data_IF_576210730085
#
_entry.id   IF_576210730085
#
_cell.length_a   1.000
_cell.length_b   1.000
_cell.length_c   1.000
_cell.angle_alpha   90.00
_cell.angle_beta   90.00
_cell.angle_gamma   90.00
#
_symmetry.space_group_name_H-M   'P 1'
#
loop_
_entity.id
_entity.type
_entity.pdbx_description
1 polymer ?
#
# COMPACT_ATOMS: atom_id res chain seq x y z
N UNK A 1 -12.52 -67.12 11.71
CA UNK A 1 -11.32 -66.58 12.58
C UNK A 1 -11.76 -66.76 13.96
N UNK A 2 -10.26 -66.90 14.50
CA UNK A 2 -10.30 -67.36 16.19
C UNK A 2 -10.77 -65.78 16.79
N UNK A 3 -11.47 -66.23 18.09
CA UNK A 3 -11.45 -65.54 19.14
C UNK A 3 -10.19 -64.56 19.39
N UNK A 4 -8.87 -65.34 19.74
CA UNK A 4 -7.36 -64.79 19.71
C UNK A 4 -7.02 -63.69 19.07
N UNK A 5 -7.24 -63.61 17.14
CA UNK A 5 -7.14 -62.69 16.44
C UNK A 5 -7.92 -61.39 16.34
N UNK A 6 -9.17 -61.73 17.16
CA UNK A 6 -9.63 -60.45 17.39
C UNK A 6 -9.49 -59.44 18.63
N UNK A 7 -9.04 -60.00 19.81
CA UNK A 7 -8.13 -59.63 20.72
C UNK A 7 -6.94 -58.86 20.14
N UNK A 8 -6.24 -59.31 19.73
CA UNK A 8 -4.78 -58.87 19.37
C UNK A 8 -5.11 -57.66 18.41
N UNK A 9 -6.40 -57.59 17.53
CA UNK A 9 -6.47 -56.37 16.98
C UNK A 9 -6.43 -55.14 17.78
N UNK A 10 -7.65 -55.83 18.49
CA UNK A 10 -8.39 -54.40 19.26
C UNK A 10 -7.26 -53.83 20.58
N UNK A 11 -6.32 -54.57 20.77
CA UNK A 11 -5.02 -53.87 21.74
C UNK A 11 -3.64 -53.55 20.66
N UNK A 12 -3.90 -53.44 19.49
CA UNK A 12 -2.75 -52.89 18.44
C UNK A 12 -3.62 -51.29 18.75
N UNK A 13 -4.70 -51.64 17.73
CA UNK A 13 -5.52 -50.60 18.01
C UNK A 13 -5.61 -49.22 18.95
N UNK A 14 -5.76 -49.67 20.18
CA UNK A 14 -5.70 -49.38 21.47
C UNK A 14 -4.28 -48.34 21.42
N UNK A 15 -3.63 -49.09 21.25
CA UNK A 15 -1.93 -48.81 21.29
C UNK A 15 -1.43 -47.86 20.21
N UNK A 16 -2.16 -47.91 19.11
CA UNK A 16 -1.86 -46.91 17.85
C UNK A 16 -2.56 -45.51 18.29
N UNK A 17 -3.85 -45.63 19.07
CA UNK A 17 -4.41 -44.82 19.67
C UNK A 17 -4.04 -43.39 20.80
N UNK A 18 -3.48 -44.33 21.89
CA UNK A 18 -2.66 -43.80 22.68
C UNK A 18 -1.31 -42.93 22.28
N UNK A 19 -0.55 -43.65 21.52
CA UNK A 19 0.53 -43.33 20.55
C UNK A 19 0.29 -41.76 20.05
N UNK A 20 -0.77 -41.65 19.10
CA UNK A 20 -1.32 -40.62 18.40
C UNK A 20 -1.60 -39.42 19.37
N UNK A 21 -2.29 -39.78 20.33
CA UNK A 21 -2.90 -38.63 21.50
C UNK A 21 -1.71 -38.23 21.87
N UNK A 22 -0.48 -38.97 22.35
CA UNK A 22 0.87 -38.37 23.30
C UNK A 22 1.29 -37.54 21.93
N UNK A 23 2.12 -37.92 20.82
CA UNK A 23 2.27 -37.15 19.99
C UNK A 23 1.94 -35.93 19.72
N UNK A 24 0.13 -35.83 19.58
CA UNK A 24 -0.37 -34.55 19.57
C UNK A 24 -0.37 -33.58 21.22
N UNK A 25 -0.11 -34.43 21.98
CA UNK A 25 -0.09 -33.10 23.54
C UNK A 25 1.78 -33.06 23.18
N UNK A 26 2.75 -34.04 22.86
CA UNK A 26 3.83 -33.28 22.75
C UNK A 26 4.40 -32.32 21.68
N UNK A 27 3.13 -31.89 20.97
CA UNK A 27 3.14 -31.32 20.11
C UNK A 27 2.60 -29.99 20.39
N UNK A 28 1.60 -30.20 21.00
CA UNK A 28 0.99 -28.99 21.71
C UNK A 28 1.43 -28.26 22.78
N UNK A 29 2.34 -28.85 23.38
CA UNK A 29 3.44 -28.48 24.78
C UNK A 29 4.52 -27.46 24.32
N UNK A 30 4.97 -28.12 22.91
CA UNK A 30 5.82 -27.39 22.43
C UNK A 30 5.90 -26.08 21.95
N UNK A 31 3.95 -25.94 21.38
CA UNK A 31 3.71 -24.18 20.92
C UNK A 31 3.33 -23.55 21.99
N UNK A 32 3.27 -24.26 23.24
CA UNK A 32 2.55 -23.55 24.55
C UNK A 32 4.72 -22.74 24.70
N UNK A 33 5.23 -23.25 24.98
CA UNK A 33 6.29 -22.84 25.30
C UNK A 33 7.08 -21.62 24.59
N UNK A 34 6.80 -21.81 23.23
CA UNK A 34 7.01 -20.97 21.86
C UNK A 34 6.01 -19.47 22.73
N UNK A 35 5.08 -19.49 22.25
CA UNK A 35 4.20 -18.61 22.72
C UNK A 35 4.37 -17.58 24.65
N UNK A 36 5.20 -18.47 25.18
CA UNK A 36 5.62 -17.61 26.56
C UNK A 36 6.65 -16.81 26.16
N UNK A 37 7.58 -17.66 25.31
CA UNK A 37 8.62 -17.11 24.57
C UNK A 37 8.12 -15.51 24.00
N UNK A 38 7.43 -15.49 23.11
CA UNK A 38 6.67 -14.23 22.22
C UNK A 38 6.36 -13.31 23.47
N UNK A 39 5.54 -13.87 24.22
CA UNK A 39 4.64 -13.17 25.46
C UNK A 39 5.81 -12.02 26.46
N UNK A 40 6.97 -13.12 26.86
CA UNK A 40 7.82 -12.43 27.33
C UNK A 40 8.72 -11.22 26.62
N UNK A 41 8.60 -11.72 25.41
CA UNK A 41 9.35 -10.61 24.66
C UNK A 41 8.88 -9.75 23.76
N UNK A 42 7.18 -9.67 24.05
CA UNK A 42 6.75 -8.42 23.83
C UNK A 42 6.66 -7.32 25.02
N UNK A 43 6.78 -8.36 26.65
CA UNK A 43 6.41 -7.31 27.99
C UNK A 43 8.28 -6.31 28.09
N UNK A 44 9.27 -7.17 27.32
CA UNK A 44 10.44 -6.36 27.13
C UNK A 44 10.12 -5.19 26.14
N UNK A 45 9.44 -5.01 25.14
CA UNK A 45 9.52 -4.37 24.05
C UNK A 45 8.65 -3.14 24.60
N UNK A 46 7.56 -3.71 25.42
CA UNK A 46 6.91 -2.97 26.22
C UNK A 46 7.74 -1.86 26.95
N UNK A 47 8.23 -2.43 27.97
CA UNK A 47 8.89 -1.90 28.77
C UNK A 47 10.53 -0.93 28.12
N UNK A 48 10.69 -1.08 27.25
CA UNK A 48 12.07 -0.21 26.42
C UNK A 48 11.40 0.85 25.48
N UNK A 49 10.04 0.64 25.25
CA UNK A 49 9.51 1.67 24.77
C UNK A 49 8.66 2.89 25.64
N UNK A 50 8.69 1.93 26.75
CA UNK A 50 8.12 3.24 28.04
C UNK A 50 9.72 4.00 28.49
N UNK A 51 10.34 3.54 28.54
CA UNK A 51 11.81 4.06 28.88
C UNK A 51 12.18 4.96 27.62
N UNK A 52 11.53 5.12 26.81
CA UNK A 52 11.93 5.74 25.54
C UNK A 52 11.09 7.23 25.71
N UNK A 53 9.58 6.44 26.01
CA UNK A 53 9.23 7.89 26.05
C UNK A 53 9.26 8.36 27.15
N UNK A 54 9.54 8.07 28.39
CA UNK A 54 10.04 8.98 30.21
C UNK A 54 11.40 9.85 29.30
N UNK A 55 12.44 9.13 28.64
CA UNK A 55 13.65 9.52 28.41
C UNK A 55 13.19 10.66 27.58
N UNK A 56 12.37 10.73 26.55
CA UNK A 56 11.52 11.66 25.71
C UNK A 56 10.87 12.63 26.53
N UNK A 57 10.40 12.44 27.25
CA UNK A 57 9.77 13.55 28.33
C UNK A 57 10.50 14.17 29.15
N UNK A 58 11.76 13.56 29.59
CA UNK A 58 12.81 14.27 30.10
C UNK A 58 13.55 15.33 29.37
N UNK A 59 13.44 14.73 28.37
CA UNK A 59 14.34 15.88 27.03
C UNK A 59 13.32 16.65 27.06
N UNK A 60 12.05 16.87 26.50
CA UNK A 60 11.01 17.68 26.16
C UNK A 60 11.45 18.83 27.72
N UNK A 61 11.27 18.41 29.01
CA UNK A 61 10.77 19.28 29.77
C UNK A 61 12.11 19.89 29.94
N UNK A 62 13.49 19.39 30.02
CA UNK A 62 14.90 20.31 29.99
C UNK A 62 15.19 20.85 29.18
N UNK A 63 14.55 20.67 27.47
CA UNK A 63 13.92 21.79 26.56
C UNK A 63 13.28 22.61 26.73
N UNK A 64 12.33 22.39 27.28
CA UNK A 64 11.35 23.58 28.41
C UNK A 64 11.72 24.60 29.27
N UNK A 65 12.43 24.39 29.84
CA UNK A 65 13.32 24.96 30.67
C UNK A 65 14.66 26.01 30.12
N UNK A 66 14.82 25.39 28.86
CA UNK A 66 16.18 26.20 28.46
C UNK A 66 15.83 27.04 27.03
N UNK A 67 14.43 27.17 26.75
CA UNK A 67 13.59 28.04 25.53
C UNK A 67 13.94 29.45 26.14
N UNK A 68 14.88 30.45 25.78
CA UNK A 68 14.96 31.91 26.03
C UNK A 68 13.40 32.10 25.62
N UNK A 69 12.47 32.91 26.23
CA UNK A 69 11.50 33.20 25.91
C UNK A 69 11.56 34.19 24.69
N UNK A 70 10.41 33.92 23.69
CA UNK A 70 10.98 34.27 22.32
C UNK A 70 10.46 35.96 22.43
N UNK A 71 11.71 36.93 22.30
CA UNK A 71 11.35 38.56 22.77
C UNK A 71 10.07 39.07 21.54
N UNK A 72 9.21 39.65 22.37
CA UNK A 72 7.84 39.98 21.51
C UNK A 72 8.42 40.44 20.36
N UNK A 73 9.63 40.92 20.28
CA UNK A 73 10.26 41.58 18.81
C UNK A 73 10.22 40.23 17.59
N UNK A 74 11.07 38.94 18.34
CA UNK A 74 10.71 37.24 16.86
C UNK A 74 9.32 37.40 16.71
N UNK A 75 8.72 37.55 17.85
CA UNK A 75 7.23 37.41 17.62
C UNK A 75 6.72 37.93 16.77
N UNK A 76 6.55 38.90 16.64
CA UNK A 76 6.33 40.52 15.53
C UNK A 76 6.79 39.83 14.31
N UNK A 77 8.39 39.22 14.13
CA UNK A 77 8.93 39.09 13.13
C UNK A 77 8.04 37.72 12.04
N UNK A 78 7.97 36.52 12.86
CA UNK A 78 7.21 35.70 12.54
C UNK A 78 6.01 35.79 12.09
N UNK A 79 5.18 36.50 12.74
CA UNK A 79 3.93 37.45 12.36
C UNK A 79 3.60 37.62 10.69
N UNK A 80 4.75 38.63 10.68
CA UNK A 80 4.63 39.56 9.33
C UNK A 80 5.35 38.51 8.03
N UNK A 81 6.38 37.56 8.80
CA UNK A 81 6.46 36.26 7.86
C UNK A 81 5.67 35.34 7.31
N UNK A 82 5.01 35.04 8.19
CA UNK A 82 3.59 34.63 7.96
C UNK A 82 2.55 35.36 7.11
N UNK A 83 2.42 36.26 6.97
CA UNK A 83 1.69 37.49 5.61
C UNK A 83 2.53 37.63 4.85
N UNK A 84 3.66 37.79 4.85
CA UNK A 84 4.73 37.52 3.35
C UNK A 84 4.75 36.70 2.67
N UNK A 85 4.64 35.22 3.21
CA UNK A 85 4.35 33.48 2.85
C UNK A 85 2.76 33.30 2.04
N UNK A 86 1.61 34.39 2.72
CA UNK A 86 0.86 34.50 2.79
C UNK A 86 0.66 35.21 0.98
N UNK A 87 0.88 35.87 0.91
CA UNK A 87 1.45 37.01 -0.14
C UNK A 87 1.68 36.51 -1.12
N UNK A 88 2.86 35.74 -1.45
CA UNK A 88 3.74 35.03 -2.08
C UNK A 88 2.96 33.74 -2.96
N UNK A 89 2.05 33.32 -1.90
CA UNK A 89 1.39 32.43 -2.31
C UNK A 89 0.28 32.68 -3.68
N UNK A 90 -0.19 33.53 -2.96
CA UNK A 90 -1.56 33.97 -4.00
C UNK A 90 -0.86 34.66 -4.77
N UNK A 91 -0.26 35.51 -5.31
CA UNK A 91 1.08 35.70 -6.52
C UNK A 91 1.43 34.42 -6.96
N UNK A 92 1.65 33.71 -6.83
CA UNK A 92 2.50 32.28 -7.49
C UNK A 92 0.62 31.87 -8.17
N UNK A 93 -0.02 31.99 -7.41
CA UNK A 93 -1.58 31.17 -8.05
C UNK A 93 -2.32 32.44 -8.58
N UNK A 94 -2.26 33.39 -8.72
CA UNK A 94 -2.53 34.37 -10.11
C UNK A 94 -1.83 34.22 -11.27
N UNK A 95 -0.24 34.58 -10.89
CA UNK A 95 1.02 34.39 -12.38
C UNK A 95 0.29 32.61 -13.08
N UNK A 96 -0.32 31.92 -12.44
CA UNK A 96 -0.69 30.22 -12.97
C UNK A 96 -1.58 30.30 -13.71
N UNK A 97 -2.20 31.79 -13.68
CA UNK A 97 -3.90 31.67 -14.34
C UNK A 97 -3.88 32.23 -15.62
N UNK A 98 -3.41 32.55 -16.16
CA UNK A 98 -3.39 32.94 -17.44
C UNK A 98 -3.43 31.94 -18.75
N UNK A 99 -4.77 32.32 -19.03
CA UNK A 99 -5.67 31.39 -20.42
C UNK A 99 -4.50 31.55 -21.69
N UNK A 100 -3.90 30.08 -21.81
CA UNK A 100 -3.59 29.32 -23.52
C UNK A 100 -4.47 30.34 -24.32
N UNK A 101 -3.65 31.26 -24.87
CA UNK A 101 -4.14 31.66 -26.44
C UNK A 101 -3.80 31.44 -27.34
N UNK A 102 -4.71 30.18 -28.61
CA UNK A 102 -4.44 29.63 -29.62
C UNK A 102 -3.36 29.74 -30.59
N UNK A 103 -2.45 29.17 -30.89
CA UNK A 103 -1.18 29.74 -31.80
C UNK A 103 -1.14 28.74 -32.51
N UNK A 104 -2.15 29.23 -34.14
CA UNK A 104 -2.20 28.43 -35.64
C UNK A 104 -0.68 27.67 -35.53
N UNK A 105 -0.34 26.81 -35.85
CA UNK A 105 0.81 26.21 -36.69
C UNK A 105 1.27 25.15 -37.59
N UNK A 106 1.32 25.55 -39.12
CA UNK A 106 0.60 24.70 -40.53
C UNK A 106 1.20 22.94 -40.54
N UNK A 107 0.76 22.54 -41.06
CA UNK A 107 0.73 20.96 -41.79
C UNK A 107 2.21 20.71 -42.41
N UNK A 108 2.50 19.46 -41.49
CA UNK A 108 3.73 18.63 -42.72
C UNK A 108 4.27 17.90 -41.89
N UNK A 109 3.59 16.62 -42.01
CA UNK A 109 4.47 15.17 -41.30
C UNK A 109 3.45 13.92 -41.11
N UNK A 110 3.27 12.86 -42.28
CA UNK A 110 2.93 11.62 -41.99
C UNK A 110 2.10 11.33 -40.52
N UNK A 111 0.61 11.40 -40.88
CA UNK A 111 -0.28 11.04 -40.61
C UNK A 111 -0.59 9.62 -40.02
N UNK A 112 0.54 9.14 -38.63
CA UNK A 112 0.56 8.05 -38.31
C UNK A 112 -0.57 7.64 -36.88
N UNK A 113 -1.87 7.25 -37.26
CA UNK A 113 -2.94 7.39 -36.54
C UNK A 113 -2.33 7.17 -34.75
N UNK A 114 -2.09 7.51 -33.90
CA UNK A 114 -1.59 7.96 -32.71
C UNK A 114 -3.00 7.37 -32.13
N UNK A 115 -2.69 5.96 -31.25
CA UNK A 115 -3.74 5.08 -30.77
C UNK A 115 -4.71 5.79 -29.27
N UNK A 116 -5.44 6.22 -29.25
CA UNK A 116 -5.96 6.95 -28.06
C UNK A 116 -5.87 6.39 -27.16
N UNK A 117 -4.58 6.86 -26.16
CA UNK A 117 -4.74 6.65 -24.66
C UNK A 117 -5.75 7.06 -23.36
N UNK A 118 -6.27 6.10 -22.84
CA UNK A 118 -7.19 6.60 -21.59
C UNK A 118 -6.09 6.50 -20.50
N UNK A 119 -5.72 8.03 -19.66
CA UNK A 119 -5.12 7.72 -18.33
C UNK A 119 -6.27 7.71 -17.23
N UNK A 120 -6.36 6.90 -16.60
CA UNK A 120 -6.90 7.08 -15.44
C UNK A 120 -6.06 7.43 -13.99
N UNK A 121 -6.38 8.32 -13.15
CA UNK A 121 -5.52 8.42 -12.20
C UNK A 121 -6.21 8.86 -10.84
N UNK A 122 -5.59 9.13 -9.93
CA UNK A 122 -5.82 9.30 -8.32
C UNK A 122 -4.79 9.93 -7.51
N UNK A 123 -5.19 11.03 -6.91
CA UNK A 123 -4.28 12.02 -5.93
C UNK A 123 -4.73 12.46 -4.92
N UNK A 124 -4.19 11.24 -3.96
CA UNK A 124 -5.13 11.15 -2.14
C UNK A 124 -3.77 11.22 -1.47
N UNK A 125 -4.22 11.67 0.09
CA UNK A 125 -3.11 11.42 1.42
C UNK A 125 -3.76 10.76 2.25
N UNK A 126 -3.01 9.81 2.94
CA UNK A 126 -3.98 9.01 3.83
C UNK A 126 -2.58 8.83 5.03
N UNK A 127 -3.16 8.68 6.40
CA UNK A 127 -2.31 7.93 7.23
C UNK A 127 -2.58 6.88 7.62
N UNK A 128 -1.12 6.08 6.82
CA UNK A 128 -1.49 4.40 7.14
C UNK A 128 -0.42 3.81 7.62
N UNK A 129 -0.65 2.70 8.71
CA UNK A 129 0.14 2.24 10.02
C UNK A 129 1.28 1.20 9.28
N UNK A 130 2.00 1.07 9.42
CA UNK A 130 3.10 0.67 9.04
C UNK A 130 2.82 -1.16 8.51
N UNK A 131 3.29 -1.34 7.56
CA UNK A 131 2.75 -2.81 7.20
C UNK A 131 1.07 -3.15 6.64
N UNK A 132 0.53 -2.08 7.25
CA UNK A 132 -1.10 -1.81 5.89
C UNK A 132 -1.27 -1.42 5.39
N UNK A 133 -1.94 -2.30 4.72
CA UNK A 133 -2.02 -1.60 2.93
C UNK A 133 -3.76 -0.93 2.62
N UNK A 134 -3.46 -0.16 2.14
CA UNK A 134 -4.10 0.36 1.30
C UNK A 134 -4.89 0.59 -0.04
N UNK A 135 -6.21 0.71 -0.53
CA UNK A 135 -5.97 0.38 -1.82
C UNK A 135 -6.44 1.82 -2.76
N UNK A 136 -6.08 1.58 -3.89
CA UNK A 136 -5.86 2.62 -4.48
C UNK A 136 -6.80 3.06 -5.82
N UNK A 137 -8.22 2.09 -5.34
CA UNK A 137 -9.04 2.13 -5.94
C UNK A 137 -9.58 1.08 -7.30
N UNK A 138 -10.32 0.99 -8.02
CA UNK A 138 -10.79 0.47 -8.97
C UNK A 138 -10.75 0.54 -10.79
N UNK A 139 -10.21 0.45 -11.57
CA UNK A 139 -10.26 1.19 -12.71
C UNK A 139 -10.80 -0.02 -13.82
N UNK A 140 -11.32 0.61 -14.88
CA UNK A 140 -11.79 -0.75 -15.65
C UNK A 140 -10.76 -1.14 -16.85
N UNK A 141 -10.64 -2.72 -16.91
CA UNK A 141 -9.19 -2.69 -18.05
C UNK A 141 -9.81 -2.52 -19.38
N UNK A 142 -8.48 -2.72 -20.06
CA UNK A 142 -9.12 -2.91 -21.83
C UNK A 142 -9.57 -4.42 -22.04
N UNK A 143 -9.18 -5.36 -20.94
CA UNK A 143 -9.84 -6.65 -21.24
C UNK A 143 -11.41 -6.84 -21.01
N UNK A 144 -12.33 -6.38 -21.57
CA UNK A 144 -13.84 -6.79 -21.19
C UNK A 144 -14.25 -8.05 -19.61
N UNK A 145 -14.73 -7.20 -19.11
CA UNK A 145 -15.41 -8.12 -17.63
C UNK A 145 -14.25 -8.29 -16.78
N UNK A 146 -12.82 -7.27 -16.90
CA UNK A 146 -12.18 -7.24 -15.96
C UNK A 146 -11.85 -5.67 -15.23
N UNK A 147 -11.32 -5.81 -14.14
CA UNK A 147 -10.68 -4.32 -13.48
C UNK A 147 -9.73 -4.43 -12.70
N UNK A 148 -8.80 -3.43 -12.86
CA UNK A 148 -7.48 -3.14 -12.35
C UNK A 148 -7.60 -2.61 -10.79
N UNK A 149 -7.14 -2.85 -9.86
CA UNK A 149 -6.87 -2.07 -8.68
C UNK A 149 -5.62 -2.51 -8.03
N UNK A 150 -5.02 -1.36 -8.10
CA UNK A 150 -3.83 -0.89 -6.97
C UNK A 150 -3.65 -0.67 -5.50
N UNK A 151 -2.91 -1.65 -4.99
CA UNK A 151 -2.43 -1.52 -3.06
C UNK A 151 -1.31 -0.90 -3.03
N UNK A 152 -1.23 -0.05 -1.67
CA UNK A 152 0.07 0.41 -1.32
C UNK A 152 0.45 0.10 -0.23
N UNK A 153 1.59 -0.55 0.17
CA UNK A 153 1.92 -1.29 1.81
C UNK A 153 3.36 -0.09 2.12
N UNK A 154 3.25 0.83 3.04
CA UNK A 154 4.19 1.25 3.83
C UNK A 154 4.97 0.53 4.56
N UNK A 155 6.41 0.44 4.72
CA UNK A 155 7.00 -0.26 5.72
C UNK A 155 8.25 0.50 6.00
N UNK A 156 8.73 0.58 6.97
CA UNK A 156 9.97 1.23 7.47
C UNK A 156 11.52 0.40 6.74
N UNK A 157 12.25 0.77 6.25
CA UNK A 157 13.66 0.03 5.63
C UNK A 157 14.53 0.95 6.03
N UNK A 158 15.67 0.48 6.96
CA UNK A 158 16.35 1.85 6.97
C UNK A 158 16.25 2.45 8.26
N UNK A 159 16.54 3.84 7.21
CA UNK A 159 16.54 5.20 7.85
C UNK A 159 15.47 6.02 7.12
N UNK A 160 14.84 4.79 5.79
CA UNK A 160 13.53 5.35 4.73
C UNK A 160 12.51 4.82 4.74
N UNK A 161 11.47 4.73 4.29
CA UNK A 161 10.23 3.84 4.04
C UNK A 161 10.33 3.61 2.29
N UNK A 162 9.63 2.21 2.56
CA UNK A 162 9.61 1.59 1.44
C UNK A 162 8.30 1.40 0.97
N UNK A 163 7.95 1.90 -0.10
CA UNK A 163 6.62 1.66 -0.27
C UNK A 163 6.20 0.86 -1.16
N UNK A 164 5.83 -0.07 -0.86
CA UNK A 164 5.90 -1.59 -1.63
C UNK A 164 4.11 -1.47 -2.35
N UNK A 165 4.14 -1.46 -3.86
CA UNK A 165 2.91 -1.26 -4.85
C UNK A 165 2.52 -2.39 -5.15
N UNK A 166 1.32 -2.99 -5.26
CA UNK A 166 0.79 -4.31 -6.38
C UNK A 166 0.43 -3.95 -6.99
N UNK A 167 0.13 -3.98 -8.40
CA UNK A 167 -1.07 -4.04 -9.55
C UNK A 167 -1.79 -5.13 -10.01
N UNK A 168 -3.15 -5.38 -9.59
CA UNK A 168 -3.93 -6.29 -10.38
C UNK A 168 -4.98 -6.27 -11.41
N UNK A 169 -5.24 -7.22 -12.25
CA UNK A 169 -6.24 -7.13 -13.19
C UNK A 169 -6.73 -8.11 -12.52
N UNK A 170 -8.23 -8.32 -12.25
CA UNK A 170 -8.98 -8.95 -11.66
C UNK A 170 -10.37 -9.05 -12.22
N UNK A 171 -10.86 -10.10 -12.74
CA UNK A 171 -12.50 -10.63 -13.05
C UNK A 171 -13.55 -10.16 -12.14
N UNK A 172 -14.15 -9.26 -12.47
CA UNK A 172 -15.58 -8.85 -12.01
C UNK A 172 -16.26 -9.37 -11.01
N UNK A 173 -16.29 -10.71 -11.31
CA UNK A 173 -16.83 -11.90 -10.63
C UNK A 173 -16.33 -12.41 -9.53
N UNK A 174 -14.60 -12.26 -9.34
CA UNK A 174 -13.37 -12.53 -8.18
C UNK A 174 -13.89 -11.42 -7.51
N UNK A 175 -13.96 -10.03 -7.86
CA UNK A 175 -13.84 -9.06 -7.07
C UNK A 175 -15.43 -8.63 -6.22
N UNK A 176 -16.39 -9.00 -6.90
CA UNK A 176 -17.42 -9.60 -6.12
C UNK A 176 -17.48 -10.67 -4.96
N UNK A 177 -17.12 -11.81 -5.48
CA UNK A 177 -16.38 -12.50 -4.37
C UNK A 177 -15.77 -12.06 -3.17
N UNK A 178 -14.75 -11.34 -3.41
CA UNK A 178 -13.73 -11.11 -2.51
C UNK A 178 -14.58 -9.66 -1.75
N UNK A 179 -15.60 -9.25 -1.97
CA UNK A 179 -16.08 -8.04 -1.02
C UNK A 179 -15.30 -6.85 -1.62
N UNK A 180 -15.20 -6.61 -2.80
CA UNK A 180 -14.24 -5.43 -2.76
C UNK A 180 -15.37 -4.25 -3.54
N UNK A 181 -16.49 -4.57 -3.80
CA UNK A 181 -17.86 -3.70 -3.94
C UNK A 181 -18.01 -2.76 -2.60
N UNK A 182 -17.45 -3.41 -2.12
CA UNK A 182 -18.05 -2.78 -0.74
C UNK A 182 -17.15 -1.60 0.31
N UNK A 183 -15.64 -2.02 -0.72
CA UNK A 183 -14.48 -1.31 -0.18
C UNK A 183 -14.26 0.44 -0.98
N UNK A 184 -15.09 1.32 -0.72
CA UNK A 184 -14.34 2.42 -1.42
C UNK A 184 -12.50 2.83 -1.48
N UNK A 185 -12.55 3.48 -2.86
CA UNK A 185 -10.86 3.63 -2.57
C UNK A 185 -10.48 4.36 -1.06
N UNK A 186 -9.16 3.95 -1.20
CA UNK A 186 -8.68 4.11 0.26
C UNK A 186 -8.64 3.18 1.50
N UNK A 187 -9.67 2.25 0.95
CA UNK A 187 -10.07 0.90 2.42
C UNK A 187 -8.76 0.89 2.93
N UNK A 188 -8.53 0.67 4.00
CA UNK A 188 -7.23 0.07 4.75
C UNK A 188 -7.34 -1.48 5.60
N UNK A 189 -6.19 -2.72 4.77
CA UNK A 189 -6.30 -3.66 5.39
C UNK A 189 -4.80 -3.91 6.07
N UNK A 190 -5.36 -4.97 7.43
CA UNK A 190 -4.39 -5.27 7.99
C UNK A 190 -3.31 -6.21 7.29
N UNK A 191 -2.17 -6.75 7.88
CA UNK A 191 -1.62 -7.09 7.04
C UNK A 191 -1.78 -8.77 6.08
N UNK A 192 -2.65 -9.02 7.56
CA UNK A 192 -3.56 -10.61 7.40
C UNK A 192 -4.42 -10.64 6.92
N UNK A 193 -5.28 -9.75 6.81
CA UNK A 193 -6.20 -9.37 5.56
C UNK A 193 -5.94 -9.33 4.01
N UNK A 194 -4.92 -8.37 4.32
CA UNK A 194 -4.33 -8.22 2.49
C UNK A 194 -3.67 -9.02 2.39
N UNK A 195 -3.07 -10.33 3.29
CA UNK A 195 -2.54 -11.30 2.93
C UNK A 195 -3.88 -12.51 2.74
N UNK A 196 -4.87 -12.64 3.14
CA UNK A 196 -5.69 -13.69 2.88
C UNK A 196 -6.34 -12.51 1.54
N UNK A 197 -6.88 -11.48 1.45
CA UNK A 197 -6.98 -11.03 -0.19
C UNK A 197 -5.98 -11.69 -1.13
N UNK A 198 -4.58 -11.93 -0.91
CA UNK A 198 -3.49 -11.77 -2.27
C UNK A 198 -4.17 -13.26 -2.76
N UNK A 199 -3.33 -14.12 -1.41
CA UNK A 199 -3.96 -15.45 -1.68
C UNK A 199 -5.38 -15.89 -2.27
N UNK A 200 -6.14 -15.14 -2.03
CA UNK A 200 -6.98 -15.56 -3.11
C UNK A 200 -7.16 -14.97 -4.37
N UNK A 201 -6.43 -13.33 -4.33
CA UNK A 201 -6.45 -12.90 -5.93
C UNK A 201 -5.53 -14.02 -6.91
N UNK A 202 -4.77 -14.29 -6.05
CA UNK A 202 -3.65 -15.26 -6.99
C UNK A 202 -3.88 -17.09 -7.36
N UNK A 203 -4.99 -17.34 -6.34
CA UNK A 203 -5.79 -18.39 -6.65
C UNK A 203 -6.82 -18.49 -7.58
N UNK A 204 -7.05 -17.50 -7.85
CA UNK A 204 -8.79 -16.76 -8.86
C UNK A 204 -8.01 -16.90 -9.87
N UNK A 205 -9.15 -17.65 -10.96
CA UNK A 205 -8.78 -17.94 -12.53
C UNK A 205 -8.85 -16.74 -13.10
N UNK A 206 -8.07 -16.14 -14.38
CA UNK A 206 -7.86 -14.78 -14.69
C UNK A 206 -7.63 -13.90 -13.52
N UNK A 207 -7.13 -13.73 -12.62
CA UNK A 207 -6.11 -13.03 -12.37
C UNK A 207 -5.04 -12.87 -12.97
N UNK A 208 -4.47 -11.54 -13.44
CA UNK A 208 -3.34 -11.33 -13.46
C UNK A 208 -2.54 -10.01 -12.86
N UNK A 209 -1.11 -10.43 -12.81
CA UNK A 209 -0.39 -9.32 -12.09
C UNK A 209 0.20 -8.68 -12.84
N UNK A 210 -0.28 -6.92 -12.85
CA UNK A 210 0.19 -5.87 -13.90
C UNK A 210 1.67 -5.62 -13.48
N UNK A 211 1.95 -5.66 -12.05
CA UNK A 211 2.88 -4.69 -11.59
C UNK A 211 3.36 -4.81 -10.20
N UNK A 212 4.67 -5.38 -9.45
CA UNK A 212 5.00 -5.03 -8.32
C UNK A 212 5.71 -4.17 -8.01
N UNK A 213 5.67 -2.86 -8.09
CA UNK A 213 7.23 -2.22 -8.00
C UNK A 213 7.27 -1.70 -6.83
N UNK A 214 8.53 -1.46 -6.04
CA UNK A 214 8.69 -1.17 -4.91
C UNK A 214 9.61 0.38 -5.24
N UNK A 215 9.19 1.25 -4.08
CA UNK A 215 10.06 2.79 -4.17
C UNK A 215 10.56 2.57 -2.40
N UNK A 216 11.75 2.68 -2.42
CA UNK A 216 12.68 3.27 -0.77
C UNK A 216 12.99 4.84 -1.17
N UNK A 217 12.53 5.81 -0.46
CA UNK A 217 12.71 6.62 -0.01
C UNK A 217 12.87 7.56 1.05
N UNK A 218 13.11 8.43 1.54
CA UNK A 218 13.30 9.51 2.64
C UNK A 218 12.48 9.73 3.15
N UNK A 219 11.87 9.84 4.69
CA UNK A 219 10.69 10.50 5.17
C UNK A 219 10.72 12.48 4.83
N UNK A 220 9.40 12.87 3.83
CA UNK A 220 9.72 14.20 3.54
C UNK A 220 10.22 14.37 1.86
N UNK A 221 10.66 13.17 1.33
CA UNK A 221 11.05 13.29 0.00
C UNK A 221 10.03 12.65 -0.99
N UNK A 222 9.70 13.07 -2.09
CA UNK A 222 9.33 12.62 -3.43
C UNK A 222 10.01 11.53 -3.87
N UNK A 223 9.57 10.68 -4.22
CA UNK A 223 9.89 9.50 -5.28
C UNK A 223 8.96 8.60 -6.36
N UNK A 224 9.34 8.62 -7.56
CA UNK A 224 8.41 7.93 -8.10
C UNK A 224 8.68 6.91 -9.01
N UNK A 225 8.43 5.96 -9.44
CA UNK A 225 8.94 5.07 -10.65
C UNK A 225 7.56 5.14 -11.56
N UNK A 226 8.22 4.91 -12.80
CA UNK A 226 7.15 4.17 -13.97
C UNK A 226 7.35 3.57 -14.69
N UNK A 227 6.44 2.54 -14.80
CA UNK A 227 6.79 1.25 -15.79
C UNK A 227 5.96 1.25 -16.56
N UNK A 228 6.55 1.48 -17.77
CA UNK A 228 6.23 1.92 -19.02
C UNK A 228 6.55 1.04 -20.29
N UNK A 229 5.60 0.48 -20.91
CA UNK A 229 5.58 -0.55 -22.14
C UNK A 229 5.74 0.62 -23.60
N UNK A 230 6.49 0.52 -24.17
CA UNK A 230 6.16 1.28 -25.43
C UNK A 230 5.49 0.73 -26.88
N UNK A 231 5.17 0.85 -27.35
CA UNK A 231 4.34 0.08 -28.35
C UNK A 231 4.79 0.66 -29.82
N UNK A 232 4.72 -0.11 -30.65
CA UNK A 232 4.82 0.23 -32.50
C UNK A 232 4.75 1.21 -32.72
N UNK A 233 4.10 2.01 -32.11
CA UNK A 233 3.09 3.41 -32.52
C UNK A 233 3.76 4.72 -31.89
N UNK A 234 4.96 3.92 -30.87
CA UNK A 234 5.59 5.35 -29.82
C UNK A 234 4.39 5.45 -28.76
N UNK A 235 3.31 4.87 -28.64
CA UNK A 235 2.52 5.31 -27.59
C UNK A 235 3.42 4.35 -26.26
N UNK A 236 2.88 5.08 -24.93
CA UNK A 236 3.72 4.90 -24.01
C UNK A 236 2.34 4.47 -22.92
N UNK A 237 2.08 2.87 -22.37
CA UNK A 237 1.45 2.51 -21.49
C UNK A 237 2.20 1.90 -20.05
N UNK A 238 1.05 1.87 -19.47
CA UNK A 238 1.81 1.49 -18.07
C UNK A 238 1.42 2.42 -16.69
N UNK A 239 0.83 2.05 -15.78
CA UNK A 239 1.27 2.75 -14.65
C UNK A 239 2.69 3.36 -14.16
N UNK A 240 2.22 4.91 -13.58
CA UNK A 240 3.10 5.65 -12.35
C UNK A 240 2.63 6.05 -11.89
N UNK A 241 3.89 5.89 -10.55
CA UNK A 241 3.10 5.35 -9.10
C UNK A 241 4.27 7.40 -8.69
N UNK A 242 4.06 8.28 -7.78
CA UNK A 242 4.74 8.82 -7.24
C UNK A 242 4.26 9.18 -5.62
N UNK A 243 5.62 8.91 -4.77
CA UNK A 243 4.93 9.05 -3.46
C UNK A 243 5.57 9.79 -2.64
N UNK A 244 4.76 10.90 -1.49
CA UNK A 244 6.08 11.28 -0.46
C UNK A 244 5.51 10.54 0.65
N UNK A 245 6.28 10.05 1.19
CA UNK A 245 5.86 9.57 2.78
C UNK A 245 6.67 10.24 3.88
N UNK A 246 5.72 10.43 4.48
CA UNK A 246 5.96 11.30 6.40
C UNK A 246 5.61 10.60 7.23
N UNK A 247 6.88 9.44 7.94
CA UNK A 247 6.75 9.42 8.71
C UNK A 247 6.05 9.61 10.20
N UNK A 248 5.45 9.39 10.94
CA UNK A 248 5.00 10.32 12.57
C UNK A 248 6.02 10.24 13.49
N UNK A 249 6.01 10.69 14.80
CA UNK A 249 6.92 10.71 15.57
C UNK A 249 7.27 9.17 16.45
N UNK A 250 6.03 8.63 16.18
CA UNK A 250 6.46 7.08 17.07
C UNK A 250 6.53 6.69 16.11
N UNK A 251 7.02 6.92 14.95
CA UNK A 251 7.26 5.46 13.93
C UNK A 251 6.64 4.33 13.60
N UNK A 252 4.79 4.51 13.59
CA UNK A 252 3.79 3.36 13.21
C UNK A 252 3.12 3.68 12.23
N UNK A 253 2.68 4.55 12.16
CA UNK A 253 2.26 5.47 10.67
C UNK A 253 3.16 5.85 9.89
N UNK A 254 2.78 6.28 8.84
CA UNK A 254 3.36 7.24 7.90
C UNK A 254 2.03 7.64 7.00
N UNK A 255 2.06 9.30 6.87
CA UNK A 255 1.26 9.98 6.01
C UNK A 255 2.03 9.73 4.87
N UNK A 256 1.00 9.21 4.17
CA UNK A 256 1.61 8.87 2.53
C UNK A 256 0.34 9.68 1.30
N UNK A 257 1.06 10.76 0.99
CA UNK A 257 0.94 11.69 -0.19
C UNK A 257 0.85 10.71 -1.40
N UNK A 258 0.21 10.28 -2.44
CA UNK A 258 0.70 9.67 -3.45
C UNK A 258 -0.22 10.00 -4.57
N UNK A 259 0.01 10.11 -5.91
CA UNK A 259 -0.76 9.83 -7.21
C UNK A 259 -0.14 8.85 -8.11
N UNK A 260 -1.04 8.32 -8.27
CA UNK A 260 -1.28 7.15 -9.43
C UNK A 260 -1.52 7.14 -10.48
N UNK A 261 -1.20 7.18 -11.51
CA UNK A 261 -1.58 7.43 -12.76
C UNK A 261 -1.41 6.01 -13.59
N UNK A 262 -2.47 5.46 -14.56
CA UNK A 262 -2.38 4.27 -15.28
C UNK A 262 -2.70 4.88 -16.90
N UNK A 263 -1.76 4.93 -17.83
CA UNK A 263 -2.01 4.72 -19.27
C UNK A 263 -2.22 3.39 -19.68
N UNK A 264 -3.75 3.22 -20.50
CA UNK A 264 -3.98 1.84 -21.37
C UNK A 264 -4.47 2.17 -22.47
N UNK A 265 -4.44 1.11 -23.43
CA UNK A 265 -5.19 1.42 -24.22
C UNK A 265 -6.95 1.36 -24.28
N UNK A 266 -7.25 1.73 -25.45
CA UNK A 266 -8.71 1.63 -25.12
C UNK A 266 -9.44 0.63 -24.94
N UNK A 267 -10.79 -0.27 -24.05
CA UNK A 267 -11.05 -1.46 -24.12
C UNK A 267 -11.55 -2.18 -25.88
N UNK A 268 -10.27 -3.01 -26.02
CA UNK A 268 -11.28 -3.32 -27.49
C UNK A 268 -12.22 -4.38 -27.06
N UNK A 269 -13.40 -3.52 -28.30
CA UNK A 269 -14.81 -4.04 -28.66
C UNK A 269 -14.66 -5.17 -28.82
N UNK A 270 -15.93 -5.98 -27.97
CA UNK A 270 -16.28 -7.36 -28.26
C UNK A 270 -16.30 -7.98 -29.74
N UNK A 271 -15.34 -8.70 -30.11
CA UNK A 271 -15.76 -9.18 -30.89
C UNK A 271 -17.31 -9.74 -31.56
N UNK A 272 -17.66 -9.33 -32.70
CA UNK A 272 -18.87 -9.50 -33.15
C UNK A 272 -19.39 -10.75 -33.52
N UNK A 273 -20.56 -11.10 -32.54
CA UNK A 273 -21.23 -12.21 -32.48
C UNK A 273 -20.90 -12.91 -33.73
N UNK A 274 -20.10 -14.26 -34.13
CA UNK A 274 -20.05 -15.05 -35.52
C UNK A 274 -21.48 -15.53 -35.49
N UNK A 275 -21.90 -15.40 -36.51
CA UNK A 275 -23.72 -15.86 -36.68
C UNK A 275 -23.59 -17.21 -36.45
#
# INVERSE_FOLDING_TARGET
MSAMRRERILLWLSLAANCLLLLVFIGFMGKWKLMEVQLASERRNGEELMQLLRQMETAAQSRAADKPALSDAEVLELARLRNEVTRLRNEQRAASAKPVTDATVPAGTSEQVATKVISHGITSSANIHLGHTISLGSWRSSTPGKQIMGFLTPELSGDGVMVATRIFEIPKSTLEQLGFNQFGNGATFTPDQFKGILQRAEQADGTDVLAMPRIITLSGREAEVAIRQRLADGTETGPLIRVTPTVDVTRTAVRLDFKFELNQLPPTPPAPAQP
#
